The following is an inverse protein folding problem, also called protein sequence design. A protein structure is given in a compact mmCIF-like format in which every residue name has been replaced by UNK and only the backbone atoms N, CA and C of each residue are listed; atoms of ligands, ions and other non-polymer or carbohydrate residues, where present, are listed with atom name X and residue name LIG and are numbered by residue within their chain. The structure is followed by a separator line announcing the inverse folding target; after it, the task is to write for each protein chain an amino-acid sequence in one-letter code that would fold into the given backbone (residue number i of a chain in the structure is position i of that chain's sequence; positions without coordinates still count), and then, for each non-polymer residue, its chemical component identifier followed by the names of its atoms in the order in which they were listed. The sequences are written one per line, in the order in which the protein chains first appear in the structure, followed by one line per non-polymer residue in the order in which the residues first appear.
data_IF_671121304242
#
_entry.id   IF_671121304242
#
_cell.length_a   1.000
_cell.length_b   1.000
_cell.length_c   1.000
_cell.angle_alpha   90.00
_cell.angle_beta   90.00
_cell.angle_gamma   90.00
#
_symmetry.space_group_name_H-M   'P 1'
#
loop_
_entity.id
_entity.type
_entity.pdbx_description
1 polymer ?
#
# COMPACT_ATOMS: atom_id res chain seq x y z
N UNK A 1 12.31 -27.44 -21.55
CA UNK A 1 11.15 -26.29 -20.96
C UNK A 1 10.06 -26.64 -19.71
N UNK A 2 10.45 -26.30 -18.87
CA UNK A 2 10.29 -26.44 -17.68
C UNK A 2 9.87 -25.46 -16.79
N UNK A 3 10.37 -24.25 -16.95
CA UNK A 3 10.32 -23.29 -15.71
C UNK A 3 8.45 -22.48 -15.36
N UNK A 4 8.00 -23.14 -17.09
CA UNK A 4 6.97 -22.52 -16.57
C UNK A 4 5.46 -23.17 -15.91
N UNK A 5 6.06 -24.38 -16.13
CA UNK A 5 5.07 -25.46 -15.26
C UNK A 5 6.03 -25.16 -13.78
N UNK A 6 7.03 -25.19 -13.57
CA UNK A 6 7.19 -24.80 -12.00
C UNK A 6 6.69 -23.51 -11.75
N UNK A 7 6.65 -22.47 -12.34
CA UNK A 7 5.67 -21.14 -11.60
C UNK A 7 4.37 -21.66 -11.47
N UNK A 8 4.10 -22.37 -12.21
CA UNK A 8 2.18 -22.90 -12.57
C UNK A 8 2.17 -22.99 -11.36
N UNK A 9 2.88 -24.51 -10.53
CA UNK A 9 2.64 -25.06 -9.43
C UNK A 9 2.78 -23.88 -8.59
N UNK A 10 3.62 -23.26 -8.29
CA UNK A 10 3.85 -22.10 -7.49
C UNK A 10 2.69 -21.07 -7.16
N UNK A 11 1.68 -20.67 -8.36
CA UNK A 11 0.71 -19.46 -8.09
C UNK A 11 -0.69 -20.40 -8.42
N UNK A 12 -0.64 -21.87 -8.19
CA UNK A 12 -1.56 -23.19 -7.75
C UNK A 12 -1.82 -23.14 -6.18
N UNK A 13 -0.32 -23.02 -6.05
CA UNK A 13 -0.09 -23.24 -4.30
C UNK A 13 -0.38 -21.87 -3.68
N UNK A 14 -0.24 -21.06 -3.80
CA UNK A 14 -0.77 -19.30 -3.61
C UNK A 14 -2.17 -19.42 -3.55
N UNK A 15 -2.76 -20.05 -4.31
CA UNK A 15 -4.12 -19.84 -4.81
C UNK A 15 -4.50 -19.19 -5.91
N UNK A 16 -3.22 -18.21 -6.12
CA UNK A 16 -3.67 -17.22 -7.20
C UNK A 16 -3.94 -17.95 -9.08
N UNK A 17 -3.80 -18.77 -8.96
CA UNK A 17 -4.22 -19.68 -10.53
C UNK A 17 -5.04 -21.16 -9.91
N UNK A 18 -6.37 -20.79 -10.45
CA UNK A 18 -7.16 -22.05 -10.41
C UNK A 18 -7.11 -22.86 -11.64
N UNK A 19 -7.31 -24.03 -11.55
CA UNK A 19 -6.79 -24.91 -12.79
C UNK A 19 -7.76 -26.08 -12.95
N UNK A 20 -8.52 -26.06 -14.09
CA UNK A 20 -9.36 -27.04 -14.07
C UNK A 20 -9.33 -27.57 -15.33
N UNK A 21 -9.51 -29.34 -15.14
CA UNK A 21 -9.09 -30.42 -16.57
C UNK A 21 -10.24 -29.94 -17.31
N UNK A 22 -10.16 -29.82 -18.93
CA UNK A 22 -11.19 -30.14 -19.55
C UNK A 22 -10.63 -30.71 -20.66
N UNK A 23 -10.95 -31.93 -20.84
CA UNK A 23 -10.70 -33.29 -21.91
C UNK A 23 -8.94 -33.31 -21.82
N UNK A 24 -8.35 -32.91 -23.11
CA UNK A 24 -6.74 -33.01 -22.75
C UNK A 24 -6.72 -31.89 -22.98
N UNK A 25 -7.20 -31.09 -22.21
CA UNK A 25 -6.39 -29.43 -22.02
C UNK A 25 -6.63 -29.00 -20.34
N UNK A 26 -5.66 -27.87 -20.24
CA UNK A 26 -5.94 -27.48 -18.92
C UNK A 26 -6.27 -25.79 -19.21
N UNK A 27 -7.56 -25.98 -18.43
CA UNK A 27 -7.97 -24.39 -18.11
C UNK A 27 -7.52 -23.64 -17.34
N UNK A 28 -6.42 -22.59 -17.00
CA UNK A 28 -5.99 -21.30 -16.20
C UNK A 28 -6.78 -20.41 -16.01
N UNK A 29 -7.68 -19.87 -14.82
CA UNK A 29 -8.17 -19.27 -14.13
C UNK A 29 -7.28 -18.27 -13.28
N UNK A 30 -7.45 -17.21 -13.30
CA UNK A 30 -6.38 -16.13 -12.27
C UNK A 30 -7.89 -15.71 -11.24
N UNK A 31 -7.13 -15.74 -10.28
CA UNK A 31 -7.74 -15.60 -8.76
C UNK A 31 -7.43 -14.27 -8.06
N UNK A 32 -7.85 -13.55 -8.07
CA UNK A 32 -7.48 -11.61 -7.70
C UNK A 32 -7.68 -12.13 -5.87
N UNK A 33 -8.50 -12.60 -5.56
CA UNK A 33 -8.85 -12.80 -4.05
C UNK A 33 -7.68 -12.59 -3.16
N UNK A 34 -6.38 -13.20 -3.17
CA UNK A 34 -5.57 -13.10 -2.46
C UNK A 34 -4.97 -12.04 -2.73
N UNK A 35 -4.90 -11.29 -3.77
CA UNK A 35 -4.04 -10.31 -4.10
C UNK A 35 -4.77 -9.23 -2.85
N UNK A 36 -6.12 -9.18 -3.07
CA UNK A 36 -6.83 -8.46 -2.68
C UNK A 36 -7.49 -8.14 -0.79
N UNK A 37 -6.85 -9.48 -0.19
CA UNK A 37 -6.83 -9.94 0.99
C UNK A 37 -5.61 -9.34 1.68
N UNK A 38 -4.18 -9.53 1.01
CA UNK A 38 -3.04 -8.62 1.20
C UNK A 38 -3.44 -7.43 1.14
N UNK A 39 -3.88 -6.76 0.33
CA UNK A 39 -3.58 -5.34 -0.07
C UNK A 39 -4.94 -4.61 1.52
N UNK A 40 -6.09 -5.37 1.38
CA UNK A 40 -7.01 -4.87 2.90
C UNK A 40 -6.28 -4.60 4.16
N UNK A 41 -5.55 -6.04 4.12
CA UNK A 41 -4.61 -6.51 5.38
C UNK A 41 -3.60 -5.26 5.67
N UNK A 42 -2.87 -5.32 4.65
CA UNK A 42 -1.78 -3.81 4.87
C UNK A 42 -1.88 -2.32 4.97
N UNK A 43 -3.34 -2.28 4.20
CA UNK A 43 -4.41 -1.11 4.42
C UNK A 43 -4.39 -1.02 5.99
N UNK A 44 -4.92 -1.75 6.11
CA UNK A 44 -5.46 -2.05 7.90
C UNK A 44 -4.47 -1.78 8.99
N UNK A 45 -3.57 -2.62 8.38
CA UNK A 45 -2.63 -2.96 9.56
C UNK A 45 -1.50 -1.96 9.75
N UNK A 46 -0.79 -1.61 8.14
CA UNK A 46 0.11 -0.83 8.20
C UNK A 46 -0.31 0.81 7.90
N UNK A 47 -1.66 0.98 7.58
CA UNK A 47 -2.48 2.72 7.72
C UNK A 47 -2.30 2.95 8.87
N UNK A 48 -3.05 2.37 9.93
CA UNK A 48 -3.17 2.78 11.49
C UNK A 48 -2.04 3.10 11.74
N UNK A 49 -0.22 2.09 11.29
CA UNK A 49 1.00 2.55 12.45
C UNK A 49 0.99 3.94 11.64
N UNK A 50 0.82 3.69 10.53
CA UNK A 50 2.13 5.10 9.96
C UNK A 50 1.04 6.55 10.05
N UNK A 51 -0.43 6.61 10.61
CA UNK A 51 -1.18 7.35 10.41
C UNK A 51 -0.57 8.33 11.53
N UNK A 52 -0.46 7.74 13.20
CA UNK A 52 0.06 8.49 14.22
C UNK A 52 1.41 9.58 13.59
N UNK A 53 2.35 8.64 13.22
CA UNK A 53 3.56 9.50 12.70
C UNK A 53 3.65 10.01 11.64
N UNK A 54 2.99 9.86 10.80
CA UNK A 54 2.57 10.79 9.94
C UNK A 54 1.92 11.98 10.36
N UNK A 55 0.90 12.07 11.19
CA UNK A 55 0.04 12.78 11.78
C UNK A 55 1.05 14.23 12.76
N UNK A 56 1.52 13.24 13.55
CA UNK A 56 2.67 13.76 14.49
C UNK A 56 4.02 14.60 13.92
N UNK A 57 4.67 14.09 12.21
CA UNK A 57 4.85 15.13 11.37
C UNK A 57 4.61 16.05 10.82
N UNK A 58 2.96 15.95 10.21
CA UNK A 58 2.30 17.10 10.17
C UNK A 58 2.18 18.20 10.68
N UNK A 59 1.86 18.20 12.22
CA UNK A 59 1.98 18.85 13.50
C UNK A 59 3.09 19.79 13.53
N UNK A 60 4.46 19.08 13.73
CA UNK A 60 5.92 19.47 13.73
C UNK A 60 5.92 20.34 12.50
N UNK A 61 5.71 19.80 11.05
CA UNK A 61 5.99 20.33 9.78
C UNK A 61 5.34 21.96 10.02
N UNK A 62 4.09 21.75 10.38
CA UNK A 62 2.85 22.79 10.76
C UNK A 62 3.53 24.50 11.80
N UNK A 63 3.79 23.43 13.12
CA UNK A 63 4.38 24.19 13.76
C UNK A 63 5.43 25.05 13.49
N UNK A 64 6.35 24.82 12.75
CA UNK A 64 7.84 25.05 12.57
C UNK A 64 7.72 26.52 11.42
N UNK A 65 6.08 25.78 10.91
CA UNK A 65 6.28 27.27 9.36
C UNK A 65 5.13 28.16 10.42
N UNK A 66 4.65 28.06 11.07
CA UNK A 66 3.83 29.02 12.31
C UNK A 66 5.01 29.98 12.55
N UNK A 67 5.99 28.97 13.40
CA UNK A 67 7.21 29.89 13.89
C UNK A 67 7.83 30.96 12.84
N UNK A 68 7.81 30.67 11.73
CA UNK A 68 8.57 31.41 10.60
C UNK A 68 7.48 32.70 10.21
N UNK A 69 6.02 32.06 9.93
CA UNK A 69 5.55 33.34 9.51
C UNK A 69 5.16 34.39 10.76
N UNK A 70 5.48 34.10 11.79
CA UNK A 70 5.44 34.92 13.26
C UNK A 70 6.57 35.94 13.12
N UNK A 71 7.62 35.56 12.38
CA UNK A 71 9.21 36.41 12.06
C UNK A 71 9.18 37.36 11.23
N UNK A 72 8.29 36.88 9.94
CA UNK A 72 8.08 37.80 9.07
C UNK A 72 7.18 38.70 9.06
N UNK A 73 6.41 38.85 10.38
CA UNK A 73 5.47 40.13 10.40
C UNK A 73 6.54 41.29 11.55
N UNK A 74 7.24 42.17 10.80
CA UNK A 74 7.75 43.00 11.60
C UNK A 74 6.79 44.06 11.58
N UNK A 75 6.66 44.81 13.00
CA UNK A 75 5.72 45.46 13.72
C UNK A 75 5.39 46.85 12.58
N UNK A 76 4.31 47.39 11.96
CA UNK A 76 4.24 48.56 11.99
C UNK A 76 4.02 49.19 13.16
N UNK A 77 4.72 50.41 13.45
CA UNK A 77 5.07 51.07 14.16
C UNK A 77 4.16 52.60 13.85
N UNK A 78 3.40 52.31 14.31
CA UNK A 78 1.79 52.94 14.40
C UNK A 78 2.87 54.49 15.20
N UNK A 79 3.41 55.52 14.97
CA UNK A 79 3.70 56.89 14.87
C UNK A 79 2.67 57.84 14.20
#
# INVERSE_FOLDING_TARGET
RIAIMKHLAVLEAANLIVSQKDGRTRRLFFNAAPIRMIYDRWTDDYSGYWAGELTRLKYLAEARAGTEKRKSKPGGIDG
#
